data_IF_972016409290
#
_entry.id   IF_972016409290
#
_cell.length_a   1.000
_cell.length_b   1.000
_cell.length_c   1.000
_cell.angle_alpha   90.00
_cell.angle_beta   90.00
_cell.angle_gamma   90.00
#
_symmetry.space_group_name_H-M   'P 1'
#
loop_
_entity.id
_entity.type
_entity.pdbx_description
1 polymer ?
#
# COMPACT_ATOMS: atom_id res chain seq x y z
N UNK A 1 -1.79 1.44 0.94
CA UNK A 1 -2.26 0.49 -0.30
C UNK A 1 -2.21 1.41 -1.56
N UNK A 2 -1.76 0.81 -2.29
CA UNK A 2 -1.56 1.55 -4.13
C UNK A 2 -2.37 0.24 -4.92
N UNK A 3 -2.07 0.77 -6.12
CA UNK A 3 -3.10 0.09 -7.29
C UNK A 3 -1.49 -0.40 -8.09
N UNK A 4 -1.70 -1.03 -9.00
CA UNK A 4 -0.53 -1.32 -9.83
C UNK A 4 0.86 -0.17 -10.38
N UNK A 5 -0.03 1.22 -10.40
CA UNK A 5 0.69 2.18 -11.16
C UNK A 5 0.98 3.22 -10.00
N UNK A 6 0.51 2.63 -8.93
CA UNK A 6 1.37 3.17 -7.16
C UNK A 6 0.47 4.50 -6.82
N UNK A 7 -0.74 5.23 -7.36
CA UNK A 7 -2.24 5.63 -7.41
C UNK A 7 -2.41 5.08 -5.76
N UNK A 8 -2.11 5.93 -4.62
CA UNK A 8 -2.55 5.51 -3.44
C UNK A 8 -3.96 5.49 -3.25
N UNK A 9 -4.60 3.96 -2.43
CA UNK A 9 -5.70 3.51 -2.29
C UNK A 9 -6.29 3.94 -0.88
N UNK A 10 -5.49 3.70 0.06
CA UNK A 10 -5.83 3.53 1.29
C UNK A 10 -4.38 4.08 2.53
N UNK A 11 -4.39 4.49 3.11
CA UNK A 11 -3.44 4.75 4.14
C UNK A 11 -3.32 4.75 5.41
N UNK A 12 -2.95 4.38 6.64
CA UNK A 12 -3.34 4.14 7.68
C UNK A 12 -2.36 4.84 8.75
N UNK A 13 -2.09 5.36 9.98
CA UNK A 13 -1.17 5.64 10.43
C UNK A 13 -1.04 5.27 11.68
N UNK A 14 0.04 4.72 11.97
CA UNK A 14 0.48 4.11 13.52
C UNK A 14 1.54 4.80 13.77
N UNK A 15 1.42 3.93 15.29
CA UNK A 15 2.81 4.16 16.22
C UNK A 15 3.82 2.85 15.49
N UNK A 16 5.56 3.44 15.92
CA UNK A 16 6.42 2.60 15.15
C UNK A 16 6.38 1.15 15.59
N UNK A 17 5.33 0.84 16.55
CA UNK A 17 6.11 -0.33 17.65
C UNK A 17 4.52 -1.24 17.05
N UNK A 18 3.87 -0.80 16.12
CA UNK A 18 2.75 -1.56 15.63
C UNK A 18 2.98 -2.27 14.23
N UNK A 19 3.07 -3.88 14.58
CA UNK A 19 3.53 -4.23 13.24
C UNK A 19 2.26 -4.57 12.31
N UNK A 20 3.13 -4.20 11.19
CA UNK A 20 2.19 -4.14 9.69
C UNK A 20 1.06 -4.99 9.77
N UNK A 21 1.59 -6.42 9.45
CA UNK A 21 0.34 -7.28 9.59
C UNK A 21 -0.80 -6.78 10.48
N UNK A 22 -0.77 -6.37 11.22
CA UNK A 22 -1.92 -5.50 12.54
C UNK A 22 -2.68 -4.42 11.60
N UNK A 23 -2.43 -4.15 10.99
CA UNK A 23 -3.10 -2.76 9.99
C UNK A 23 -3.42 -3.17 8.79
N UNK A 24 -3.02 -4.43 8.31
CA UNK A 24 -4.09 -4.86 6.94
C UNK A 24 -5.80 -4.86 7.15
N UNK A 25 -6.07 -5.11 8.23
CA UNK A 25 -7.81 -4.93 8.39
C UNK A 25 -8.01 -3.21 8.06
N UNK A 26 -7.29 -2.62 9.06
CA UNK A 26 -7.91 -1.42 8.62
C UNK A 26 -7.23 -0.19 7.56
N UNK A 27 -6.44 -0.79 6.99
CA UNK A 27 -5.74 -0.68 5.90
C UNK A 27 -7.21 -0.75 4.55
N UNK A 28 -7.65 -1.99 4.69
CA UNK A 28 -8.80 -2.59 4.12
C UNK A 28 -9.86 -1.82 3.88
N UNK A 29 -10.13 -1.39 5.99
CA UNK A 29 -11.67 -1.56 5.64
C UNK A 29 -11.72 0.49 5.42
N UNK A 30 -10.14 1.04 5.29
CA UNK A 30 -9.97 2.64 4.99
C UNK A 30 -10.42 2.60 3.30
N UNK A 31 -10.10 1.46 2.52
CA UNK A 31 -10.58 1.67 0.84
C UNK A 31 -12.39 2.24 0.74
N UNK A 32 -12.28 3.19 0.13
CA UNK A 32 -13.51 3.98 -0.25
C UNK A 32 -13.83 3.36 -1.52
N UNK A 33 -13.48 2.78 -2.07
CA UNK A 33 -13.71 1.77 -3.81
C UNK A 33 -14.64 0.76 -3.55
N UNK A 34 -14.93 0.44 -1.76
CA UNK A 34 -15.87 -0.94 -1.61
C UNK A 34 -15.08 -2.15 -1.81
N UNK A 35 -15.53 -3.55 -1.86
CA UNK A 35 -15.61 -4.85 -2.20
C UNK A 35 -15.32 -4.65 -3.41
N UNK A 36 -14.19 -5.20 -3.93
CA UNK A 36 -14.02 -5.23 -5.45
C UNK A 36 -14.96 -6.71 -5.67
N UNK A 37 -15.70 -6.69 -7.05
CA UNK A 37 -16.44 -7.19 -7.55
C UNK A 37 -15.75 -8.38 -8.67
N UNK A 38 -14.47 -8.62 -8.14
CA UNK A 38 -13.46 -9.88 -8.60
C UNK A 38 -12.91 -10.13 -7.38
N UNK A 39 -12.03 -11.15 -7.67
CA UNK A 39 -10.96 -11.61 -6.82
C UNK A 39 -9.41 -10.60 -7.24
N UNK A 40 -9.38 -9.80 -6.50
CA UNK A 40 -7.88 -8.69 -6.71
C UNK A 40 -6.63 -9.61 -6.34
N UNK A 41 -5.51 -9.49 -7.10
CA UNK A 41 -4.37 -10.03 -6.68
C UNK A 41 -3.88 -8.68 -5.40
N UNK A 42 -3.25 -9.09 -4.00
CA UNK A 42 -2.74 -8.04 -3.39
C UNK A 42 -1.24 -8.99 -3.08
N UNK A 43 -0.65 -8.04 -3.13
CA UNK A 43 0.99 -7.89 -3.75
C UNK A 43 1.59 -7.50 -1.97
N UNK A 44 2.11 -8.58 -1.43
CA UNK A 44 2.75 -8.09 -0.26
C UNK A 44 4.39 -8.71 -0.09
N UNK A 45 4.55 -7.59 1.24
CA UNK A 45 6.25 -8.46 1.13
C UNK A 45 6.07 -9.74 1.95
N UNK A 46 7.34 -10.30 2.37
CA UNK A 46 7.22 -11.83 3.28
C UNK A 46 6.98 -11.84 5.07
N UNK A 47 7.20 -9.93 5.17
CA UNK A 47 6.75 -9.50 6.45
C UNK A 47 5.18 -9.96 6.78
N UNK A 48 4.27 -9.80 6.11
CA UNK A 48 3.01 -10.65 5.97
C UNK A 48 2.55 -11.76 6.04
N UNK A 49 3.46 -12.19 6.17
CA UNK A 49 3.18 -13.97 6.21
C UNK A 49 2.63 -14.69 7.48
N UNK A 50 1.40 -14.87 7.26
CA UNK A 50 0.63 -15.56 8.41
C UNK A 50 -0.63 -16.26 8.19
N UNK A 51 -1.09 -17.35 7.93
CA UNK A 51 -2.07 -18.22 7.72
C UNK A 51 -3.50 -17.85 8.19
N UNK A 52 -3.42 -16.84 9.09
CA UNK A 52 -4.92 -15.69 9.59
C UNK A 52 -5.56 -15.26 8.28
N UNK A 53 -4.10 -14.25 7.98
CA UNK A 53 -3.91 -13.57 6.85
C UNK A 53 -4.38 -13.67 5.56
N UNK A 54 -3.94 -14.52 5.50
CA UNK A 54 -4.99 -15.22 4.16
C UNK A 54 -6.21 -15.57 4.15
N UNK A 55 -6.43 -16.19 5.08
CA UNK A 55 -8.50 -16.98 4.75
C UNK A 55 -8.99 -15.85 5.17
N UNK A 56 -8.55 -14.22 6.36
CA UNK A 56 -8.78 -12.83 5.81
C UNK A 56 -9.15 -12.33 4.75
N UNK A 57 -7.99 -12.52 4.04
CA UNK A 57 -8.09 -11.50 2.57
C UNK A 57 -8.80 -12.32 1.37
N UNK A 58 -8.66 -13.74 1.39
CA UNK A 58 -9.49 -14.87 0.73
C UNK A 58 -11.28 -14.28 0.99
N UNK A 59 -11.73 -14.31 2.44
CA UNK A 59 -12.84 -13.81 2.78
C UNK A 59 -13.00 -12.22 1.87
N UNK A 60 -12.23 -11.61 1.77
CA UNK A 60 -12.59 -10.00 1.46
C UNK A 60 -12.74 -9.93 0.16
N UNK A 61 -12.22 -11.20 -0.67
CA UNK A 61 -11.78 -11.51 -2.32
C UNK A 61 -10.84 -10.78 -2.72
N UNK A 62 -9.97 -10.89 -2.66
CA UNK A 62 -8.47 -10.69 -2.42
C UNK A 62 -7.66 -11.46 -2.28
N UNK A 63 -6.65 -12.03 -3.30
CA UNK A 63 -5.74 -13.18 -3.90
C UNK A 63 -4.30 -12.69 -3.10
N UNK A 64 -3.88 -13.67 -1.94
CA UNK A 64 -2.73 -12.73 -1.48
C UNK A 64 -1.40 -13.03 -2.33
N UNK A 65 -0.31 -12.63 -2.34
CA UNK A 65 0.61 -12.59 -3.34
C UNK A 65 1.99 -12.42 -2.66
N UNK A 66 2.47 -13.23 -1.54
CA UNK A 66 3.75 -13.17 -0.43
C UNK A 66 4.66 -13.59 -1.44
N UNK A 67 5.61 -12.92 -2.07
CA UNK A 67 6.92 -12.71 -2.64
C UNK A 67 8.08 -13.84 -1.66
N UNK A 68 7.91 -15.02 -1.93
CA UNK A 68 9.62 -15.77 -1.64
C UNK A 68 10.74 -15.16 -2.15
N UNK A 69 12.17 -14.90 -1.16
CA UNK A 69 13.13 -14.63 -1.63
C UNK A 69 13.39 -15.38 -2.73
N UNK A 70 13.06 -16.92 -3.07
CA UNK A 70 13.91 -17.31 -4.36
C UNK A 70 13.08 -17.01 -5.34
N UNK A 71 11.68 -16.87 -5.32
CA UNK A 71 10.98 -15.83 -6.51
C UNK A 71 11.44 -14.75 -6.49
N UNK A 72 11.71 -14.24 -6.03
CA UNK A 72 12.45 -12.95 -6.16
C UNK A 72 13.78 -13.14 -7.47
N UNK A 73 15.38 -14.12 -6.71
CA UNK A 73 15.53 -14.62 -7.63
C UNK A 73 15.56 -14.92 -8.43
N UNK A 74 14.86 -15.69 -9.34
CA UNK A 74 13.97 -16.22 -10.31
C UNK A 74 13.59 -15.39 -11.37
N UNK A 75 12.44 -14.17 -10.38
CA UNK A 75 12.03 -13.17 -11.68
C UNK A 75 13.09 -12.16 -11.99
N UNK A 76 14.16 -12.05 -11.60
CA UNK A 76 15.17 -11.11 -12.13
C UNK A 76 15.93 -11.78 -13.24
N UNK A 77 16.02 -13.15 -13.15
CA UNK A 77 15.91 -13.68 -14.57
C UNK A 77 14.95 -13.87 -15.74
N UNK A 78 13.80 -13.32 -15.14
CA UNK A 78 12.40 -13.79 -16.15
C UNK A 78 11.92 -12.37 -15.97
N UNK A 79 11.97 -11.50 -17.28
CA UNK A 79 11.73 -10.41 -17.71
C UNK A 79 10.81 -9.51 -17.38
N UNK A 80 9.06 -11.23 -17.58
CA UNK A 80 7.74 -10.79 -17.55
C UNK A 80 7.52 -10.37 -16.18
N UNK A 81 8.05 -10.90 -15.08
CA UNK A 81 8.18 -10.73 -13.78
C UNK A 81 8.33 -9.62 -13.11
N UNK A 82 8.41 -8.73 -13.39
CA UNK A 82 9.13 -7.03 -12.63
C UNK A 82 8.20 -7.21 -11.54
N UNK A 83 8.87 -7.42 -10.00
CA UNK A 83 8.68 -7.36 -8.94
C UNK A 83 7.70 -5.84 -8.80
N UNK A 84 6.93 -5.85 -8.39
CA UNK A 84 6.19 -4.90 -7.71
C UNK A 84 6.34 -3.97 -6.77
N UNK A 85 7.06 -4.15 -6.37
CA UNK A 85 7.70 -3.56 -4.93
C UNK A 85 8.22 -2.14 -5.57
N UNK A 86 8.50 -1.96 -6.82
CA UNK A 86 9.06 -0.61 -7.56
C UNK A 86 7.87 0.44 -7.28
N UNK A 87 6.44 -0.19 -7.31
CA UNK A 87 5.30 0.74 -7.17
C UNK A 87 4.84 1.26 -6.21
N UNK A 88 5.35 0.68 -4.96
CA UNK A 88 5.40 1.21 -3.55
C UNK A 88 6.19 2.02 -3.53
N UNK A 89 7.40 1.65 -3.68
CA UNK A 89 8.82 3.00 -3.82
C UNK A 89 8.27 4.24 -4.66
N UNK A 90 7.71 3.79 -5.45
CA UNK A 90 7.19 5.09 -6.38
C UNK A 90 6.10 6.33 -5.93
N UNK A 91 5.35 5.50 -4.94
CA UNK A 91 4.56 5.97 -4.25
C UNK A 91 4.66 6.96 -2.93
N UNK A 92 5.96 6.22 -2.04
CA UNK A 92 7.11 7.06 -0.90
C UNK A 92 7.83 8.31 -1.82
N UNK A 93 8.22 8.11 -2.90
CA UNK A 93 8.80 8.79 -3.64
C UNK A 93 8.02 10.38 -4.10
N UNK A 94 6.49 9.78 -4.83
CA UNK A 94 6.09 10.68 -4.60
C UNK A 94 5.02 11.82 -3.53
N UNK A 95 5.33 11.13 -2.32
CA UNK A 95 4.78 11.61 -1.12
C UNK A 95 5.80 12.39 -0.13
N UNK A 96 6.92 12.24 -0.54
CA UNK A 96 8.27 12.50 -0.01
C UNK A 96 8.26 13.78 -0.71
N UNK A 97 7.74 14.33 -1.60
CA UNK A 97 7.78 15.58 -2.19
C UNK A 97 7.14 16.34 -1.28
N UNK A 98 6.20 16.43 -0.89
CA UNK A 98 5.08 16.99 0.88
C UNK A 98 6.20 17.05 2.15
N UNK A 99 7.14 18.26 1.90
CA UNK A 99 7.71 18.56 3.00
C UNK A 99 6.93 18.25 4.89
N UNK A 100 5.74 18.25 5.01
CA UNK A 100 5.36 17.81 5.93
C UNK A 100 4.79 16.64 6.05
N UNK A 101 4.77 15.69 4.86
CA UNK A 101 4.78 14.00 4.79
C UNK A 101 6.30 13.69 5.23
N UNK A 102 7.08 14.11 4.44
CA UNK A 102 8.64 14.14 4.65
C UNK A 102 9.05 13.70 6.40
N UNK A 103 9.03 14.90 6.74
CA UNK A 103 9.36 15.56 7.95
C UNK A 103 8.13 15.68 8.93
N UNK A 104 7.61 15.15 9.90
CA UNK A 104 7.06 15.24 11.27
C UNK A 104 6.78 16.44 11.71
N UNK A 105 5.87 17.48 11.04
CA UNK A 105 6.21 18.52 12.26
C UNK A 105 4.60 18.93 12.91
N UNK A 106 4.15 18.43 12.95
CA UNK A 106 2.51 18.17 13.72
C UNK A 106 2.43 17.80 14.69
N UNK A 107 2.27 18.18 15.51
CA UNK A 107 2.48 17.44 17.19
C UNK A 107 1.52 16.92 17.48
N UNK A 108 0.01 16.88 16.63
CA UNK A 108 -1.18 15.96 16.98
C UNK A 108 -0.93 15.08 16.00
N UNK A 109 -1.79 13.98 15.63
CA UNK A 109 -1.55 12.93 14.79
C UNK A 109 -2.41 13.13 13.64
N UNK A 110 -3.87 13.89 14.44
CA UNK A 110 -4.84 13.95 13.48
C UNK A 110 -4.30 15.12 12.10
N UNK A 111 -3.59 16.16 12.57
CA UNK A 111 -3.06 16.78 11.71
C UNK A 111 -1.94 16.46 10.30
N UNK A 112 -1.34 15.69 11.01
CA UNK A 112 -0.26 14.66 10.48
C UNK A 112 -0.88 13.73 9.07
N UNK A 113 -1.82 13.15 9.55
CA UNK A 113 -3.01 12.29 9.01
C UNK A 113 -3.53 12.95 7.64
N UNK A 114 -4.21 13.95 8.10
CA UNK A 114 -4.70 15.37 7.58
C UNK A 114 -3.65 15.78 6.38
N UNK A 115 -2.77 15.71 6.42
CA UNK A 115 -1.52 16.07 5.71
C UNK A 115 -1.33 15.21 4.85
N UNK A 116 -1.12 13.76 5.03
CA UNK A 116 -1.12 12.80 4.49
C UNK A 116 -2.20 12.50 3.24
N UNK A 117 -3.01 12.68 3.85
CA UNK A 117 -4.22 12.32 2.84
C UNK A 117 -4.35 13.71 1.95
N UNK A 118 -4.13 14.63 2.26
CA UNK A 118 -4.26 15.74 1.20
C UNK A 118 -3.14 15.36 -0.11
N UNK A 119 -1.82 15.19 0.47
CA UNK A 119 -0.83 14.64 -0.59
C UNK A 119 -1.21 13.34 -0.83
N UNK A 120 -1.61 12.53 -0.93
CA UNK A 120 -2.72 11.40 -1.34
C UNK A 120 -3.46 11.91 -2.26
N UNK A 121 -4.74 12.85 -2.12
CA UNK A 121 -5.76 12.83 -2.75
C UNK A 121 -4.74 13.81 -4.07
N UNK A 122 -3.69 14.84 -3.91
CA UNK A 122 -3.07 15.75 -5.08
C UNK A 122 -2.08 14.83 -6.05
N UNK A 123 -1.91 13.52 -5.21
CA UNK A 123 -1.56 12.75 -6.52
C UNK A 123 -2.10 11.92 -6.99
N UNK A 124 -3.54 11.49 -6.85
CA UNK A 124 -4.21 11.24 -7.34
C UNK A 124 -5.19 12.19 -8.25
N UNK A 125 -5.21 13.30 -7.91
CA UNK A 125 -5.88 14.35 -8.98
C UNK A 125 -4.40 14.65 -9.99
N UNK A 126 -3.34 14.36 -9.95
CA UNK A 126 -2.32 14.76 -11.21
C UNK A 126 -2.17 13.11 -12.59
N UNK A 127 -2.60 12.29 -10.89
CA UNK A 127 -2.47 10.62 -12.22
C UNK A 127 -3.76 10.67 -13.02
N UNK A 128 -4.79 11.05 -12.44
CA UNK A 128 -5.82 10.36 -13.14
C UNK A 128 -6.36 11.79 -13.91
N UNK A 129 -6.25 12.68 -13.33
CA UNK A 129 -6.72 13.83 -14.21
C UNK A 129 -5.78 14.66 -15.28
N UNK A 130 -4.50 14.72 -15.19
CA UNK A 130 -3.86 15.27 -15.74
C UNK A 130 -2.73 14.41 -16.56
N UNK A 131 -2.98 13.39 -16.27
CA UNK A 131 -1.81 12.29 -17.02
C UNK A 131 -0.91 11.63 -16.63
#
# INVERSE_FOLDING_TARGET
MTDANGVPLAVVVAGANTHDIKLVADTLDALQTGRPGRRLRLCMDKGYEGGWLEAYLKSRRYEPHIQSRKEESEAIRNTDFKVHRWVVERTHSWMNRYRRVLVRWEKKVENYEAMLHFSCGVIVWNKILLG
#
